data_IF_079185689116
#
_entry.id   IF_079185689116
#
_cell.length_a   1.000
_cell.length_b   1.000
_cell.length_c   1.000
_cell.angle_alpha   90.00
_cell.angle_beta   90.00
_cell.angle_gamma   90.00
#
_symmetry.space_group_name_H-M   'P 1'
#
loop_
_entity.id
_entity.type
_entity.pdbx_description
1 polymer ?
2 non-polymer ?
3 water ?
#
# COMPACT_ATOMS: atom_id res chain seq x y z
N UNK A 2 -0.95 -3.98 17.92
CA UNK A 2 -0.36 -4.11 16.59
C UNK A 2 -1.33 -3.82 15.45
N UNK A 3 -2.51 -3.30 15.78
CA UNK A 3 -3.55 -3.07 14.79
C UNK A 3 -3.30 -1.84 13.92
N UNK A 4 -3.57 -1.97 12.62
CA UNK A 4 -3.36 -0.90 11.66
C UNK A 4 -4.65 -0.52 10.92
N UNK A 5 -4.64 0.65 10.28
CA UNK A 5 -5.63 0.97 9.29
C UNK A 5 -4.97 0.58 7.95
N UNK A 6 -5.66 -0.25 7.18
CA UNK A 6 -5.13 -0.75 5.91
C UNK A 6 -6.01 -0.31 4.74
N UNK A 7 -5.42 0.31 3.73
CA UNK A 7 -6.18 0.69 2.54
C UNK A 7 -5.90 -0.28 1.40
N UNK A 8 -6.95 -0.86 0.82
CA UNK A 8 -6.82 -1.67 -0.38
C UNK A 8 -7.11 -0.75 -1.56
N UNK A 9 -6.26 -0.78 -2.59
CA UNK A 9 -6.51 0.09 -3.75
C UNK A 9 -6.13 -0.62 -5.04
N UNK A 10 -7.11 -0.80 -5.91
CA UNK A 10 -6.91 -1.52 -7.17
C UNK A 10 -7.32 -0.66 -8.37
N UNK A 11 -6.72 -0.94 -9.53
CA UNK A 11 -6.91 -0.13 -10.73
C UNK A 11 -7.72 -0.89 -11.80
N UNK A 12 -7.89 -0.26 -12.97
CA UNK A 12 -8.91 -0.72 -13.92
C UNK A 12 -8.65 -2.12 -14.48
N UNK A 13 -7.40 -2.47 -14.73
CA UNK A 13 -7.16 -3.75 -15.40
C UNK A 13 -7.58 -4.94 -14.52
N UNK A 14 -7.49 -4.76 -13.20
CA UNK A 14 -7.81 -5.84 -12.26
C UNK A 14 -9.07 -5.59 -11.43
N UNK A 15 -9.87 -4.60 -11.84
CA UNK A 15 -11.00 -4.15 -11.02
C UNK A 15 -12.05 -5.23 -10.82
N UNK A 16 -12.20 -6.13 -11.78
CA UNK A 16 -13.19 -7.23 -11.65
C UNK A 16 -12.88 -8.08 -10.45
N UNK A 17 -11.60 -8.11 -10.06
CA UNK A 17 -11.16 -8.96 -8.97
C UNK A 17 -11.21 -8.28 -7.61
N UNK A 18 -11.60 -7.01 -7.58
CA UNK A 18 -11.63 -6.30 -6.30
C UNK A 18 -12.54 -6.94 -5.26
N UNK A 19 -13.73 -7.39 -5.66
CA UNK A 19 -14.64 -8.03 -4.70
C UNK A 19 -13.98 -9.22 -4.00
N UNK A 20 -13.32 -10.07 -4.79
CA UNK A 20 -12.59 -11.21 -4.24
C UNK A 20 -11.51 -10.73 -3.29
N UNK A 21 -10.68 -9.77 -3.71
CA UNK A 21 -9.56 -9.40 -2.87
C UNK A 21 -10.03 -8.72 -1.59
N UNK A 22 -10.99 -7.83 -1.71
CA UNK A 22 -11.56 -7.16 -0.54
C UNK A 22 -12.18 -8.18 0.40
N UNK A 23 -12.85 -9.18 -0.18
CA UNK A 23 -13.40 -10.27 0.61
C UNK A 23 -12.34 -10.95 1.47
N UNK A 24 -11.22 -11.32 0.86
CA UNK A 24 -10.15 -11.97 1.59
C UNK A 24 -9.53 -11.02 2.60
N UNK A 25 -9.34 -9.75 2.23
CA UNK A 25 -8.67 -8.81 3.12
C UNK A 25 -9.53 -8.55 4.36
N UNK A 26 -10.81 -8.33 4.13
CA UNK A 26 -11.74 -8.08 5.22
C UNK A 26 -11.82 -9.28 6.14
N UNK A 27 -11.90 -10.47 5.54
CA UNK A 27 -11.93 -11.71 6.31
C UNK A 27 -10.67 -11.86 7.17
N UNK A 28 -9.51 -11.80 6.53
CA UNK A 28 -8.25 -12.05 7.23
C UNK A 28 -7.85 -10.89 8.15
N UNK A 29 -7.69 -9.71 7.58
CA UNK A 29 -7.18 -8.58 8.34
C UNK A 29 -8.23 -8.10 9.33
N UNK A 30 -9.49 -8.13 8.91
CA UNK A 30 -10.57 -7.76 9.83
C UNK A 30 -10.61 -8.70 11.03
N UNK A 31 -10.47 -9.98 10.75
CA UNK A 31 -10.50 -10.98 11.81
C UNK A 31 -9.36 -10.79 12.79
N UNK A 32 -8.26 -10.21 12.31
CA UNK A 32 -7.10 -9.96 13.16
C UNK A 32 -7.16 -8.61 13.87
N UNK A 33 -8.28 -7.90 13.72
CA UNK A 33 -8.49 -6.66 14.46
C UNK A 33 -8.09 -5.39 13.74
N UNK A 34 -7.73 -5.51 12.47
CA UNK A 34 -7.34 -4.33 11.69
C UNK A 34 -8.58 -3.64 11.10
N UNK A 35 -8.41 -2.38 10.71
CA UNK A 35 -9.48 -1.57 10.14
C UNK A 35 -9.24 -1.42 8.64
N UNK A 36 -10.09 -2.02 7.83
CA UNK A 36 -9.84 -2.12 6.39
C UNK A 36 -10.68 -1.16 5.57
N UNK A 37 -10.04 -0.45 4.65
CA UNK A 37 -10.70 0.53 3.77
C UNK A 37 -10.45 0.14 2.32
N UNK A 38 -11.50 0.15 1.50
CA UNK A 38 -11.37 -0.27 0.11
C UNK A 38 -11.55 1.00 -0.68
N UNK A 39 -10.43 1.63 -1.04
CA UNK A 39 -10.47 3.02 -1.53
C UNK A 39 -10.20 3.18 -3.01
N UNK A 40 -9.73 2.11 -3.65
CA UNK A 40 -9.54 2.11 -5.09
C UNK A 40 -10.81 1.64 -5.79
N UNK A 41 -10.68 1.12 -7.01
CA UNK A 41 -11.84 0.65 -7.75
C UNK A 41 -12.51 -0.56 -7.10
N UNK A 42 -13.84 -0.57 -7.12
CA UNK A 42 -14.57 -1.69 -6.56
C UNK A 42 -15.03 -2.65 -7.64
N UNK A 43 -15.14 -2.15 -8.87
CA UNK A 43 -15.45 -2.98 -10.03
C UNK A 43 -15.14 -2.21 -11.31
N UNK A 44 -15.34 -2.84 -12.47
CA UNK A 44 -14.89 -2.22 -13.72
C UNK A 44 -15.64 -0.95 -14.07
N UNK A 45 -16.81 -0.76 -13.48
CA UNK A 45 -17.63 0.42 -13.77
C UNK A 45 -17.42 1.58 -12.80
N UNK A 46 -16.57 1.38 -11.80
CA UNK A 46 -16.34 2.38 -10.77
C UNK A 46 -15.47 3.54 -11.28
N UNK A 47 -15.39 4.61 -10.50
CA UNK A 47 -14.52 5.75 -10.78
C UNK A 47 -13.18 5.23 -11.27
N UNK A 48 -12.81 5.60 -12.51
CA UNK A 48 -11.70 4.94 -13.22
C UNK A 48 -10.32 5.39 -12.72
N UNK A 49 -9.44 4.40 -12.49
CA UNK A 49 -8.09 4.61 -11.99
C UNK A 49 -7.08 3.78 -12.77
N UNK A 50 -5.85 4.27 -12.88
CA UNK A 50 -4.76 3.44 -13.39
C UNK A 50 -3.74 3.27 -12.27
N UNK A 51 -2.70 2.51 -12.53
CA UNK A 51 -1.68 2.34 -11.50
C UNK A 51 -0.94 3.63 -11.18
N UNK A 52 -1.03 4.65 -12.05
CA UNK A 52 -0.46 5.95 -11.72
C UNK A 52 -1.21 6.58 -10.56
N UNK A 53 -2.54 6.55 -10.62
CA UNK A 53 -3.34 7.14 -9.57
C UNK A 53 -3.11 6.40 -8.26
N UNK A 54 -2.91 5.08 -8.34
CA UNK A 54 -2.69 4.33 -7.12
C UNK A 54 -1.52 4.87 -6.30
N UNK A 55 -0.40 5.17 -6.95
CA UNK A 55 0.75 5.67 -6.23
C UNK A 55 0.45 7.00 -5.55
N UNK A 56 -0.28 7.87 -6.25
CA UNK A 56 -0.62 9.18 -5.67
C UNK A 56 -1.54 9.00 -4.46
N UNK A 57 -2.53 8.12 -4.60
CA UNK A 57 -3.39 7.77 -3.48
C UNK A 57 -2.61 7.19 -2.31
N UNK A 58 -1.65 6.32 -2.57
CA UNK A 58 -0.89 5.75 -1.47
C UNK A 58 -0.12 6.86 -0.76
N UNK A 59 0.47 7.77 -1.54
CA UNK A 59 1.20 8.88 -0.91
C UNK A 59 0.27 9.72 -0.04
N UNK A 60 -0.88 10.09 -0.57
CA UNK A 60 -1.75 11.00 0.18
C UNK A 60 -2.21 10.33 1.47
N UNK A 61 -2.62 9.06 1.37
CA UNK A 61 -3.12 8.37 2.55
C UNK A 61 -2.02 8.06 3.56
N UNK A 62 -0.83 7.67 3.09
CA UNK A 62 0.24 7.32 4.02
C UNK A 62 0.89 8.57 4.61
N UNK A 63 1.17 9.55 3.77
CA UNK A 63 1.82 10.75 4.27
C UNK A 63 0.93 11.60 5.18
N UNK A 64 -0.39 11.46 5.04
CA UNK A 64 -1.32 12.24 5.87
C UNK A 64 -1.61 11.45 7.13
N UNK A 65 -1.05 10.25 7.19
CA UNK A 65 -1.29 9.33 8.28
C UNK A 65 -2.74 8.84 8.38
N UNK A 66 -3.50 8.99 7.30
CA UNK A 66 -4.86 8.47 7.24
C UNK A 66 -4.90 6.96 7.37
N UNK A 67 -3.90 6.29 6.82
CA UNK A 67 -3.76 4.85 7.00
C UNK A 67 -2.32 4.51 7.32
N UNK A 68 -2.13 3.28 7.79
CA UNK A 68 -0.82 2.79 8.20
C UNK A 68 -0.18 1.90 7.14
N UNK A 69 -0.99 1.32 6.27
CA UNK A 69 -0.49 0.30 5.33
C UNK A 69 -1.37 0.29 4.09
N UNK A 70 -0.76 0.04 2.95
CA UNK A 70 -1.47 -0.02 1.67
C UNK A 70 -1.31 -1.40 1.02
N UNK A 71 -2.43 -1.98 0.59
CA UNK A 71 -2.39 -3.18 -0.22
C UNK A 71 -2.81 -2.76 -1.63
N UNK A 72 -1.97 -3.05 -2.62
CA UNK A 72 -2.30 -2.64 -3.97
C UNK A 72 -1.80 -3.71 -4.93
N UNK A 73 -1.75 -3.39 -6.22
CA UNK A 73 -1.24 -4.33 -7.20
C UNK A 73 -1.81 -4.03 -8.57
N UNK A 74 -1.53 -4.91 -9.52
CA UNK A 74 -2.09 -4.77 -10.86
C UNK A 74 -1.87 -6.13 -11.53
N UNK A 75 -1.83 -6.20 -12.85
CA UNK A 75 -1.71 -7.52 -13.49
C UNK A 75 -0.45 -8.26 -13.04
N UNK A 76 0.68 -7.58 -13.08
CA UNK A 76 1.94 -8.18 -12.62
C UNK A 76 2.42 -7.58 -11.30
N UNK A 77 1.79 -6.49 -10.86
CA UNK A 77 2.26 -5.76 -9.68
C UNK A 77 3.35 -4.72 -9.97
N UNK A 78 3.96 -4.79 -11.15
CA UNK A 78 5.12 -3.92 -11.44
C UNK A 78 4.76 -2.44 -11.53
N UNK A 79 3.76 -2.09 -12.33
CA UNK A 79 3.39 -0.68 -12.46
C UNK A 79 3.02 -0.10 -11.11
N UNK A 80 2.20 -0.82 -10.35
CA UNK A 80 1.76 -0.27 -9.07
C UNK A 80 2.94 -0.12 -8.10
N UNK A 81 3.84 -1.08 -8.11
CA UNK A 81 5.01 -1.04 -7.21
C UNK A 81 5.92 0.13 -7.54
N UNK A 82 6.13 0.35 -8.84
CA UNK A 82 7.05 1.44 -9.23
C UNK A 82 6.39 2.80 -9.06
N UNK A 83 5.07 2.84 -9.26
CA UNK A 83 4.26 4.06 -9.07
C UNK A 83 4.21 4.47 -7.60
N UNK A 84 4.12 3.50 -6.69
CA UNK A 84 4.14 3.81 -5.24
C UNK A 84 5.53 4.27 -4.78
N UNK A 85 6.56 3.53 -5.19
CA UNK A 85 7.90 3.78 -4.63
C UNK A 85 8.50 5.14 -4.98
N UNK A 86 8.03 5.78 -6.05
CA UNK A 86 8.56 7.10 -6.37
C UNK A 86 8.21 8.12 -5.29
N UNK A 87 7.13 7.90 -4.57
CA UNK A 87 6.67 8.93 -3.62
C UNK A 87 7.41 8.86 -2.29
N UNK A 88 7.82 10.02 -1.77
CA UNK A 88 8.41 9.96 -0.43
C UNK A 88 7.40 9.42 0.56
N UNK A 89 7.89 8.72 1.57
CA UNK A 89 7.02 8.20 2.60
C UNK A 89 6.28 6.92 2.22
N UNK A 90 6.47 6.44 0.99
CA UNK A 90 5.83 5.22 0.52
C UNK A 90 6.88 4.18 0.17
N UNK A 91 6.89 3.09 0.95
CA UNK A 91 7.90 2.06 0.83
C UNK A 91 7.15 0.76 0.49
N UNK A 92 7.12 0.41 -0.80
CA UNK A 92 6.25 -0.66 -1.31
C UNK A 92 7.05 -1.85 -1.82
N UNK A 93 6.83 -3.02 -1.24
CA UNK A 93 7.50 -4.23 -1.72
C UNK A 93 6.62 -5.03 -2.70
N UNK A 94 7.20 -5.96 -3.45
CA UNK A 94 6.38 -6.92 -4.19
C UNK A 94 5.90 -7.98 -3.20
N UNK A 95 4.79 -8.64 -3.53
CA UNK A 95 4.34 -9.73 -2.69
C UNK A 95 3.66 -10.75 -3.56
N UNK A 96 4.32 -11.87 -3.80
CA UNK A 96 3.81 -12.89 -4.72
C UNK A 96 3.42 -14.19 -4.03
N UNK A 97 3.95 -14.43 -2.84
CA UNK A 97 3.65 -15.68 -2.12
C UNK A 97 3.85 -15.33 -0.65
N UNK A 98 3.25 -16.10 0.26
CA UNK A 98 3.19 -15.71 1.67
C UNK A 98 4.52 -15.35 2.35
N UNK A 99 5.60 -16.07 2.08
CA UNK A 99 6.83 -15.73 2.80
C UNK A 99 7.43 -14.38 2.34
N UNK A 100 7.02 -13.89 1.17
CA UNK A 100 7.40 -12.51 0.78
C UNK A 100 6.92 -11.49 1.79
N UNK A 101 5.69 -11.67 2.27
CA UNK A 101 5.04 -10.72 3.16
C UNK A 101 5.76 -10.72 4.51
N UNK A 102 6.02 -11.90 5.03
CA UNK A 102 6.76 -12.01 6.29
C UNK A 102 8.13 -11.35 6.20
N UNK A 103 8.92 -11.73 5.20
CA UNK A 103 10.27 -11.18 5.04
C UNK A 103 10.22 -9.66 4.80
N UNK A 104 9.28 -9.20 3.99
CA UNK A 104 9.16 -7.77 3.76
C UNK A 104 8.96 -7.05 5.10
N UNK A 105 8.04 -7.54 5.92
CA UNK A 105 7.77 -6.88 7.20
C UNK A 105 8.98 -6.88 8.11
N UNK A 106 9.73 -7.97 8.13
CA UNK A 106 10.86 -8.07 9.04
C UNK A 106 12.12 -7.34 8.55
N UNK A 107 12.40 -7.43 7.26
CA UNK A 107 13.65 -6.91 6.70
C UNK A 107 13.49 -5.45 6.29
N UNK A 108 12.42 -5.16 5.55
CA UNK A 108 12.24 -3.82 5.02
C UNK A 108 11.35 -2.94 5.88
N UNK A 109 10.36 -3.55 6.52
CA UNK A 109 9.48 -2.83 7.44
C UNK A 109 8.87 -1.65 6.72
N UNK A 110 8.36 -1.89 5.51
CA UNK A 110 7.75 -0.83 4.71
C UNK A 110 6.27 -0.73 5.02
N UNK A 111 5.54 -0.01 4.19
CA UNK A 111 4.14 0.29 4.47
C UNK A 111 3.19 0.06 3.29
N UNK A 112 3.66 -0.67 2.29
CA UNK A 112 2.78 -1.02 1.17
C UNK A 112 3.27 -2.31 0.53
N UNK A 113 2.35 -3.11 -0.01
CA UNK A 113 2.75 -4.26 -0.81
C UNK A 113 1.96 -4.26 -2.12
N UNK A 114 2.60 -4.74 -3.18
CA UNK A 114 1.96 -4.80 -4.50
C UNK A 114 1.87 -6.24 -4.96
N UNK A 115 0.64 -6.70 -5.18
CA UNK A 115 0.40 -8.09 -5.59
C UNK A 115 0.21 -8.19 -7.09
N UNK A 116 0.39 -9.40 -7.62
CA UNK A 116 0.08 -9.68 -9.02
C UNK A 116 -1.28 -10.38 -9.06
N UNK A 117 -2.26 -9.76 -9.69
CA UNK A 117 -3.61 -10.31 -9.72
C UNK A 117 -3.94 -11.04 -11.03
N UNK A 118 -3.05 -10.95 -12.03
CA UNK A 118 -3.28 -11.63 -13.31
C UNK A 118 -2.17 -12.63 -13.64
N UNK A 119 -0.94 -12.17 -13.66
CA UNK A 119 0.19 -13.05 -13.95
C UNK A 119 0.39 -14.02 -12.79
N UNK A 120 0.48 -15.31 -13.09
CA UNK A 120 0.58 -16.31 -12.04
C UNK A 120 -0.72 -16.56 -11.28
N UNK A 121 -1.80 -15.92 -11.70
CA UNK A 121 -3.07 -16.00 -10.96
C UNK A 121 -4.03 -16.85 -11.72
N UNK A 122 -4.18 -18.08 -11.27
CA UNK A 122 -5.08 -18.96 -11.96
C UNK A 122 -6.02 -19.57 -10.98
N UNK A 123 -6.53 -20.67 -11.45
CA UNK A 123 -7.53 -21.35 -10.75
C UNK A 123 -6.93 -21.50 -9.38
N UNK A 124 -7.68 -21.15 -8.33
CA UNK A 124 -7.19 -21.23 -6.94
C UNK A 124 -6.26 -20.10 -6.39
N UNK A 125 -6.11 -19.02 -7.16
CA UNK A 125 -5.34 -17.81 -6.89
C UNK A 125 -5.79 -17.08 -5.62
N UNK A 126 -7.08 -17.17 -5.31
CA UNK A 126 -7.62 -16.48 -4.14
C UNK A 126 -7.02 -17.03 -2.83
N UNK A 127 -6.64 -18.31 -2.83
CA UNK A 127 -6.00 -18.93 -1.66
C UNK A 127 -4.68 -18.23 -1.35
N UNK A 128 -3.87 -18.05 -2.39
CA UNK A 128 -2.59 -17.37 -2.22
C UNK A 128 -2.79 -15.94 -1.70
N UNK A 129 -3.80 -15.23 -2.21
CA UNK A 129 -4.09 -13.88 -1.70
C UNK A 129 -4.41 -13.96 -0.20
N UNK A 130 -5.28 -14.89 0.17
CA UNK A 130 -5.61 -15.09 1.59
C UNK A 130 -4.37 -15.32 2.44
N UNK A 131 -3.52 -16.23 1.99
CA UNK A 131 -2.34 -16.65 2.75
C UNK A 131 -1.35 -15.49 2.86
N UNK A 132 -1.24 -14.71 1.79
CA UNK A 132 -0.40 -13.50 1.83
C UNK A 132 -0.89 -12.57 2.92
N UNK A 133 -2.20 -12.37 3.02
CA UNK A 133 -2.72 -11.45 4.02
C UNK A 133 -2.51 -12.00 5.43
N UNK A 134 -2.61 -13.32 5.56
CA UNK A 134 -2.37 -13.98 6.84
C UNK A 134 -0.97 -13.68 7.35
N UNK A 135 0.03 -13.76 6.47
CA UNK A 135 1.40 -13.51 6.88
C UNK A 135 1.74 -12.02 6.97
N UNK A 136 1.12 -11.19 6.13
CA UNK A 136 1.38 -9.73 6.18
C UNK A 136 0.91 -9.07 7.46
N UNK A 137 -0.17 -9.59 8.03
CA UNK A 137 -0.89 -8.83 9.05
C UNK A 137 -0.98 -9.55 10.40
N UNK A 138 -0.23 -10.64 10.53
CA UNK A 138 -0.10 -11.35 11.80
C UNK A 138 1.29 -11.06 12.36
N UNK A 139 1.37 -10.83 13.67
CA UNK A 139 2.67 -10.75 14.31
C UNK A 139 3.32 -9.38 14.28
N UNK A 140 4.60 -9.34 14.65
CA UNK A 140 5.31 -8.07 14.72
C UNK A 140 6.10 -7.79 13.45
N UNK A 141 6.55 -6.54 13.31
CA UNK A 141 7.22 -6.11 12.10
C UNK A 141 8.57 -5.47 12.43
N UNK A 142 9.50 -5.55 11.47
CA UNK A 142 10.82 -4.96 11.62
C UNK A 142 11.81 -5.58 12.58
N UNK A 143 11.74 -6.90 12.82
CA UNK A 143 12.66 -7.52 13.75
C UNK A 143 13.90 -8.06 13.07
N UNK A 144 13.97 -7.90 11.76
CA UNK A 144 15.07 -8.48 10.99
C UNK A 144 14.86 -9.97 10.68
N UNK A 145 15.59 -10.41 9.62
CA UNK A 145 15.78 -11.82 9.14
C UNK A 145 16.94 -12.02 8.08
N UNK A 146 17.84 -13.01 8.28
CA UNK A 146 17.80 -13.85 9.47
C UNK A 146 18.35 -12.97 10.56
N UNK A 147 18.17 -13.39 11.81
CA UNK A 147 18.41 -12.50 12.92
C UNK A 147 19.81 -11.90 12.88
N UNK A 148 20.75 -12.65 12.32
CA UNK A 148 22.14 -12.22 12.27
C UNK A 148 22.31 -10.87 11.56
N UNK A 149 21.37 -10.54 10.68
CA UNK A 149 21.45 -9.33 9.87
C UNK A 149 20.52 -8.23 10.34
N UNK A 150 19.85 -8.43 11.47
CA UNK A 150 18.85 -7.49 11.95
C UNK A 150 19.37 -6.05 11.98
N UNK A 151 20.33 -5.77 12.86
CA UNK A 151 20.96 -4.42 12.95
C UNK A 151 21.18 -3.72 11.60
N UNK A 152 21.94 -4.34 10.70
CA UNK A 152 22.17 -3.65 9.42
C UNK A 152 20.89 -3.51 8.60
N UNK A 153 19.97 -4.47 8.69
CA UNK A 153 18.71 -4.36 7.96
C UNK A 153 17.90 -3.16 8.46
N UNK A 154 17.83 -3.02 9.78
CA UNK A 154 17.14 -1.87 10.36
C UNK A 154 17.82 -0.55 9.99
N UNK A 155 19.16 -0.56 10.01
CA UNK A 155 19.90 0.65 9.66
C UNK A 155 19.64 1.07 8.23
N UNK A 156 19.63 0.10 7.33
CA UNK A 156 19.45 0.44 5.92
C UNK A 156 18.03 0.86 5.62
N UNK A 157 17.08 0.23 6.29
CA UNK A 157 15.68 0.61 6.11
C UNK A 157 15.49 2.06 6.57
N UNK A 158 16.14 2.44 7.66
CA UNK A 158 16.04 3.84 8.12
C UNK A 158 16.62 4.81 7.10
N UNK A 159 17.78 4.47 6.57
CA UNK A 159 18.44 5.29 5.58
C UNK A 159 17.57 5.44 4.31
N UNK A 160 16.90 4.36 3.91
CA UNK A 160 16.06 4.42 2.72
C UNK A 160 15.07 5.58 2.85
N UNK A 161 14.48 5.73 4.04
CA UNK A 161 13.51 6.81 4.22
C UNK A 161 14.17 8.17 4.05
N UNK A 162 15.37 8.31 4.57
CA UNK A 162 16.11 9.59 4.43
C UNK A 162 16.37 9.93 2.98
N UNK A 163 16.82 8.93 2.23
CA UNK A 163 17.19 9.15 0.84
C UNK A 163 15.96 9.54 0.05
N UNK A 164 14.84 8.87 0.34
CA UNK A 164 13.59 9.20 -0.33
C UNK A 164 13.20 10.64 -0.03
N UNK A 165 13.29 11.03 1.23
CA UNK A 165 12.92 12.40 1.61
C UNK A 165 13.84 13.43 0.98
N UNK A 166 15.11 13.06 0.78
CA UNK A 166 16.09 14.00 0.23
C UNK A 166 15.90 14.24 -1.27
N UNK A 167 15.67 13.15 -1.99
CA UNK A 167 15.57 13.18 -3.45
C UNK A 167 14.28 13.82 -3.90
N UNK A 168 13.25 13.66 -3.07
CA UNK A 168 11.93 14.19 -3.36
C UNK A 168 11.71 15.61 -2.87
N UNK A 169 10.90 16.36 -3.59
CA UNK A 169 10.39 17.64 -3.07
C UNK A 169 9.57 17.39 -1.81
N UNK A 170 9.28 18.46 -1.07
CA UNK A 170 8.35 18.34 0.06
C UNK A 170 7.06 17.71 -0.48
N UNK A 171 6.34 16.97 0.36
CA UNK A 171 5.18 16.23 -0.13
C UNK A 171 4.18 17.09 -0.92
N UNK A 172 3.70 18.17 -0.33
CA UNK A 172 2.69 18.94 -1.02
C UNK A 172 3.24 19.61 -2.28
N UNK A 173 4.44 20.17 -2.21
CA UNK A 173 5.06 20.77 -3.39
C UNK A 173 5.15 19.75 -4.51
N UNK A 174 5.55 18.54 -4.16
CA UNK A 174 5.64 17.48 -5.16
C UNK A 174 4.30 17.14 -5.79
N UNK A 175 3.27 17.08 -4.97
CA UNK A 175 1.94 16.75 -5.47
C UNK A 175 1.48 17.85 -6.42
N UNK A 176 1.84 19.10 -6.09
CA UNK A 176 1.46 20.21 -6.95
C UNK A 176 2.15 20.18 -8.29
N UNK A 177 3.30 19.52 -8.36
CA UNK A 177 4.09 19.46 -9.59
C UNK A 177 3.56 18.35 -10.51
N UNK A 178 2.87 17.36 -9.93
CA UNK A 178 2.25 16.32 -10.76
C UNK A 178 1.17 16.99 -11.59
N UNK A 179 0.89 16.45 -12.78
CA UNK A 179 -0.23 16.92 -13.58
C UNK A 179 -1.46 16.92 -12.68
N UNK A 180 -2.07 18.08 -12.47
CA UNK A 180 -3.14 18.12 -11.48
C UNK A 180 -4.36 17.34 -11.87
N UNK A 181 -4.53 17.08 -13.16
CA UNK A 181 -5.60 16.17 -13.60
C UNK A 181 -5.43 14.79 -12.92
N UNK A 182 -4.19 14.32 -12.85
CA UNK A 182 -3.92 13.02 -12.23
C UNK A 182 -4.32 13.06 -10.77
N UNK A 183 -3.96 14.13 -10.06
CA UNK A 183 -4.24 14.14 -8.63
C UNK A 183 -5.73 14.27 -8.37
N UNK A 184 -6.41 15.11 -9.15
CA UNK A 184 -7.86 15.24 -9.02
C UNK A 184 -8.56 13.89 -9.20
N UNK A 185 -8.10 13.13 -10.19
CA UNK A 185 -8.67 11.80 -10.43
C UNK A 185 -8.39 10.90 -9.25
N UNK A 186 -7.16 10.96 -8.74
CA UNK A 186 -6.74 10.09 -7.62
C UNK A 186 -7.63 10.29 -6.38
N UNK A 187 -8.03 11.53 -6.11
CA UNK A 187 -8.81 11.80 -4.90
C UNK A 187 -10.29 11.92 -5.18
N UNK A 188 -10.70 11.58 -6.40
CA UNK A 188 -12.06 11.80 -6.83
C UNK A 188 -13.19 10.93 -6.29
N UNK A 189 -12.92 9.71 -5.85
CA UNK A 189 -14.01 8.80 -5.48
C UNK A 189 -14.55 9.05 -4.07
N UNK A 190 -15.81 8.68 -3.85
CA UNK A 190 -16.42 8.79 -2.52
C UNK A 190 -15.71 7.91 -1.50
N UNK A 191 -15.32 6.70 -1.89
CA UNK A 191 -14.65 5.81 -0.93
C UNK A 191 -13.27 6.34 -0.54
N UNK A 192 -12.57 6.99 -1.47
CA UNK A 192 -11.27 7.58 -1.11
C UNK A 192 -11.47 8.74 -0.14
N UNK A 193 -12.37 9.65 -0.51
CA UNK A 193 -12.58 10.84 0.31
C UNK A 193 -13.06 10.49 1.71
N UNK A 194 -13.91 9.48 1.82
CA UNK A 194 -14.45 9.10 3.12
C UNK A 194 -13.34 8.64 4.05
N UNK A 195 -12.42 7.84 3.52
CA UNK A 195 -11.28 7.39 4.31
C UNK A 195 -10.37 8.57 4.64
N UNK A 196 -9.98 9.32 3.62
CA UNK A 196 -9.02 10.40 3.80
C UNK A 196 -9.49 11.45 4.81
N UNK A 197 -10.65 12.01 4.57
CA UNK A 197 -11.11 13.11 5.41
C UNK A 197 -11.40 12.70 6.85
N UNK A 198 -11.78 11.45 7.05
CA UNK A 198 -12.06 10.92 8.38
C UNK A 198 -10.80 10.71 9.20
N UNK A 199 -9.68 10.45 8.53
CA UNK A 199 -8.49 10.00 9.24
C UNK A 199 -7.23 10.85 9.01
N UNK A 200 -7.29 11.80 8.09
CA UNK A 200 -6.13 12.65 7.83
C UNK A 200 -5.65 13.37 9.09
N UNK A 201 -4.35 13.31 9.36
CA UNK A 201 -3.78 13.96 10.54
C UNK A 201 -2.89 15.13 10.17
N UNK A 202 -2.87 15.48 8.89
CA UNK A 202 -1.98 16.54 8.42
C UNK A 202 -2.77 17.62 7.68
N UNK A 203 -3.06 18.74 8.37
CA UNK A 203 -3.94 19.71 7.75
C UNK A 203 -3.51 20.23 6.40
N UNK A 204 -2.21 20.42 6.17
CA UNK A 204 -1.79 20.98 4.90
C UNK A 204 -2.23 20.08 3.74
N UNK A 205 -2.17 18.78 3.96
CA UNK A 205 -2.58 17.83 2.92
C UNK A 205 -4.10 17.87 2.72
N UNK A 206 -4.84 17.88 3.82
CA UNK A 206 -6.29 18.00 3.73
C UNK A 206 -6.69 19.25 2.95
N UNK A 207 -6.06 20.38 3.30
CA UNK A 207 -6.36 21.64 2.64
C UNK A 207 -6.11 21.54 1.15
N UNK A 208 -4.98 20.93 0.79
CA UNK A 208 -4.60 20.78 -0.61
C UNK A 208 -5.62 19.89 -1.34
N UNK A 209 -5.93 18.74 -0.75
CA UNK A 209 -6.92 17.83 -1.33
C UNK A 209 -8.27 18.55 -1.51
N UNK A 210 -8.72 19.25 -0.47
CA UNK A 210 -9.98 20.01 -0.56
C UNK A 210 -10.00 20.97 -1.76
N UNK A 211 -8.87 21.63 -2.00
CA UNK A 211 -8.78 22.60 -3.09
C UNK A 211 -8.97 21.97 -4.46
N UNK A 212 -8.75 20.66 -4.58
CA UNK A 212 -8.94 19.96 -5.85
C UNK A 212 -10.40 19.60 -6.12
N UNK A 213 -11.22 19.58 -5.06
CA UNK A 213 -12.59 19.04 -5.15
C UNK A 213 -13.64 20.14 -5.32
X LIG B 1 7.19 3.37 6.37
X LIG B 1 7.21 2.05 6.89
X LIG B 1 7.95 4.31 7.28
X LIG B 1 9.19 3.71 7.58
X LIG B 1 8.14 5.72 6.70
X LIG B 1 7.54 5.82 5.43
#
# INVERSE_FOLDING_TARGET
SNAMKIALMMENSQAAKNAMVAGELNSVAGGLGHDVFNVGMTDENDHHLTYIHLGIMASILLNSKAVDFVVTGCGTGQGALMSCNLHPGVVCGYCLEPSDAFLFNQINNGNAISLAFAKGFGWAGELNVRYIFEKAFTGKRGEGYPIERAAPQQANAAILNNVKAAVAKDVVEGLRAIDQELVKTAVGSTQFQECFFAHCQVPEIAEYVKSLLD
GOL C1 O1 C2 O2 C3 O3
#
